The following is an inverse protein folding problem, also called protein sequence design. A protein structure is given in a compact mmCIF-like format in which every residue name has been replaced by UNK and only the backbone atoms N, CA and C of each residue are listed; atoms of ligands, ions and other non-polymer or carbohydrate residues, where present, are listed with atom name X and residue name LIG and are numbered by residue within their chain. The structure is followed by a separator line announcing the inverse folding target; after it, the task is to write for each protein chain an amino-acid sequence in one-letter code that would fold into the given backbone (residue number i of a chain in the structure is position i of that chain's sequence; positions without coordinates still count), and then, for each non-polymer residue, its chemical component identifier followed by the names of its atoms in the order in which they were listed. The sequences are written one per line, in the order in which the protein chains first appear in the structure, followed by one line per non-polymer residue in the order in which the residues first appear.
data_IF_530662107600
#
_entry.id   IF_530662107600
#
_cell.length_a   1.000
_cell.length_b   1.000
_cell.length_c   1.000
_cell.angle_alpha   90.00
_cell.angle_beta   90.00
_cell.angle_gamma   90.00
#
_symmetry.space_group_name_H-M   'P 1'
#
loop_
_entity.id
_entity.type
_entity.pdbx_description
1 polymer ?
#
# COMPACT_ATOMS: atom_id res chain seq x y z
N UNK A 1 18.85 -2.67 9.49
CA UNK A 1 20.23 -2.15 8.72
C UNK A 1 21.16 -2.96 9.70
N UNK A 2 21.58 -3.98 8.93
CA UNK A 2 22.93 -4.68 9.88
C UNK A 2 23.96 -4.41 8.75
N UNK A 3 25.03 -4.08 8.99
CA UNK A 3 26.63 -3.83 8.28
C UNK A 3 27.42 -5.43 8.80
N UNK A 4 27.11 -6.29 7.90
CA UNK A 4 28.02 -6.88 7.76
C UNK A 4 29.97 -6.77 7.15
N UNK A 5 30.92 -6.50 8.21
CA UNK A 5 31.97 -6.01 7.97
C UNK A 5 32.78 -6.51 7.14
N UNK A 6 32.52 -7.66 6.42
CA UNK A 6 33.60 -8.69 5.93
C UNK A 6 33.27 -9.38 4.93
N UNK A 7 32.40 -8.33 3.91
CA UNK A 7 32.52 -8.74 2.04
C UNK A 7 32.14 -7.15 1.56
N UNK A 8 32.86 -6.43 0.57
CA UNK A 8 32.54 -5.45 -0.27
C UNK A 8 31.54 -5.72 -1.42
N UNK A 9 30.83 -6.40 -1.24
CA UNK A 9 29.69 -6.36 -1.79
C UNK A 9 28.23 -5.94 -1.51
N UNK A 10 28.15 -4.60 -1.51
CA UNK A 10 26.41 -4.30 -0.67
C UNK A 10 25.58 -4.92 -1.73
N UNK A 11 25.12 -6.32 -1.36
CA UNK A 11 23.69 -6.30 -1.62
C UNK A 11 22.48 -6.04 -0.76
N UNK A 12 22.52 -4.81 -0.71
CA UNK A 12 20.81 -4.23 -0.46
C UNK A 12 19.68 -5.77 -0.52
N UNK A 13 19.88 -6.08 0.42
CA UNK A 13 18.60 -7.23 0.10
C UNK A 13 17.64 -6.83 1.16
N UNK A 14 16.46 -6.80 0.24
CA UNK A 14 14.70 -6.01 0.65
C UNK A 14 14.62 -6.95 2.00
N UNK A 15 14.61 -6.66 3.25
CA UNK A 15 14.19 -7.47 4.27
C UNK A 15 13.06 -7.45 4.38
N UNK A 16 12.12 -8.03 4.18
CA UNK A 16 10.27 -7.91 4.61
C UNK A 16 10.39 -9.03 5.50
N UNK A 17 8.90 -9.47 5.94
CA UNK A 17 8.73 -10.29 7.11
C UNK A 17 9.12 -12.19 6.65
N UNK A 18 8.82 -12.42 5.45
CA UNK A 18 9.52 -13.72 4.99
C UNK A 18 11.28 -13.51 5.64
N UNK A 19 11.66 -12.73 5.77
CA UNK A 19 13.25 -12.74 6.49
C UNK A 19 13.54 -12.59 7.90
N UNK A 20 12.31 -12.35 8.52
CA UNK A 20 12.23 -11.87 9.60
C UNK A 20 11.54 -13.23 10.17
N UNK A 21 9.88 -12.35 10.61
CA UNK A 21 8.97 -13.58 11.50
C UNK A 21 8.69 -14.84 11.07
N UNK A 22 8.17 -14.83 9.90
CA UNK A 22 8.20 -16.29 8.91
C UNK A 22 8.84 -17.26 8.94
N UNK A 23 10.28 -16.94 8.96
CA UNK A 23 11.84 -17.71 9.49
C UNK A 23 11.75 -18.30 10.92
N UNK A 24 11.67 -17.14 11.65
CA UNK A 24 11.25 -17.49 12.88
C UNK A 24 10.18 -18.46 13.53
N UNK A 25 9.36 -18.52 12.94
CA UNK A 25 7.85 -19.32 12.66
C UNK A 25 8.51 -20.92 12.32
N UNK A 26 9.24 -21.08 11.13
CA UNK A 26 9.40 -22.20 11.23
C UNK A 26 10.44 -23.03 11.78
N UNK A 27 11.54 -22.14 11.70
CA UNK A 27 12.61 -22.73 12.64
C UNK A 27 12.10 -23.10 14.45
N UNK A 28 10.98 -22.23 15.01
CA UNK A 28 10.94 -22.70 15.98
C UNK A 28 10.45 -23.94 16.21
N UNK A 29 9.74 -25.17 14.79
CA UNK A 29 8.92 -25.99 14.78
C UNK A 29 7.15 -25.78 15.39
N UNK A 30 6.94 -24.28 15.80
CA UNK A 30 6.01 -24.69 16.20
C UNK A 30 4.45 -23.77 14.97
N UNK A 31 5.12 -24.00 14.05
CA UNK A 31 3.67 -23.71 12.80
C UNK A 31 4.37 -23.92 11.57
N UNK A 32 3.30 -23.79 10.46
CA UNK A 32 3.62 -24.70 9.31
C UNK A 32 3.00 -23.18 8.00
N UNK A 33 3.65 -23.32 7.49
CA UNK A 33 3.53 -22.15 5.92
C UNK A 33 2.63 -23.05 5.06
N UNK A 34 1.49 -22.97 4.72
CA UNK A 34 0.75 -23.78 3.21
C UNK A 34 0.90 -22.88 1.99
N UNK A 35 1.70 -22.44 1.08
CA UNK A 35 1.63 -21.99 -0.30
C UNK A 35 0.55 -22.65 -1.04
N UNK A 36 0.03 -21.94 -1.86
CA UNK A 36 -0.37 -22.40 -3.41
C UNK A 36 -1.97 -22.94 -2.63
N UNK A 37 -2.52 -21.83 -1.67
CA UNK A 37 -3.89 -22.62 -1.15
C UNK A 37 -4.20 -20.91 -0.90
N UNK A 38 -5.65 -20.91 -1.12
CA UNK A 38 -6.73 -19.95 -0.94
C UNK A 38 -7.61 -19.84 0.10
N UNK A 39 -8.14 -18.94 1.42
CA UNK A 39 -8.92 -19.11 2.28
C UNK A 39 -10.25 -19.03 1.66
N UNK A 40 -11.24 -19.86 1.73
CA UNK A 40 -12.39 -19.81 1.19
C UNK A 40 -13.16 -19.17 1.89
N UNK A 41 -13.42 -19.25 3.44
CA UNK A 41 -14.72 -19.67 4.42
C UNK A 41 -13.99 -19.43 5.78
N UNK A 42 -14.40 -18.10 6.64
CA UNK A 42 -13.72 -18.52 7.82
C UNK A 42 -14.85 -19.40 8.60
N UNK A 43 -15.24 -20.84 9.28
CA UNK A 43 -16.10 -21.28 9.84
C UNK A 43 -16.52 -20.68 11.05
N UNK A 44 -17.77 -20.57 11.72
CA UNK A 44 -17.97 -20.29 12.82
C UNK A 44 -19.34 -20.86 12.99
N UNK A 45 -19.64 -20.93 14.45
CA UNK A 45 -21.04 -21.47 15.03
C UNK A 45 -21.47 -20.33 16.12
N UNK A 46 -23.02 -19.98 16.43
CA UNK A 46 -23.56 -19.84 17.32
C UNK A 46 -23.91 -20.82 18.12
N UNK A 47 -23.45 -21.16 19.67
CA UNK A 47 -24.08 -21.61 20.67
C UNK A 47 -25.67 -20.98 20.81
N UNK A 48 -27.08 -22.14 21.51
CA UNK A 48 -27.80 -21.07 21.89
C UNK A 48 -27.78 -20.49 23.34
N UNK A 49 -28.28 -19.63 23.58
CA UNK A 49 -28.00 -18.52 24.44
C UNK A 49 -26.65 -17.25 24.40
N UNK A 50 -25.96 -17.95 23.13
CA UNK A 50 -24.66 -16.85 23.16
C UNK A 50 -25.17 -15.70 22.47
N UNK A 51 -24.96 -14.14 22.67
CA UNK A 51 -25.08 -12.99 21.52
C UNK A 51 -23.77 -13.18 20.22
N UNK A 52 -22.75 -13.72 20.14
CA UNK A 52 -21.96 -13.98 19.40
C UNK A 52 -21.53 -15.37 19.00
N UNK A 53 -21.36 -15.80 17.63
CA UNK A 53 -21.25 -17.19 17.08
C UNK A 53 -19.24 -16.81 17.60
N UNK A 54 -18.69 -18.24 17.65
CA UNK A 54 -17.59 -18.19 18.15
C UNK A 54 -16.67 -19.15 16.72
N UNK A 55 -15.57 -18.88 16.42
CA UNK A 55 -14.98 -19.09 15.38
C UNK A 55 -14.48 -20.08 15.55
N UNK A 56 -14.19 -21.11 14.43
CA UNK A 56 -14.17 -23.19 14.58
C UNK A 56 -12.78 -23.27 13.58
N UNK A 57 -12.30 -22.21 12.27
CA UNK A 57 -11.45 -22.21 11.63
C UNK A 57 -11.35 -21.88 10.55
N UNK A 58 -10.93 -22.22 9.52
CA UNK A 58 -10.68 -22.02 8.21
C UNK A 58 -10.88 -22.98 6.91
N UNK A 59 -12.09 -22.94 6.13
CA UNK A 59 -12.31 -23.47 4.98
C UNK A 59 -10.55 -22.83 3.98
N UNK A 60 -9.98 -23.83 3.11
CA UNK A 60 -8.78 -23.06 1.99
C UNK A 60 -9.44 -24.50 0.80
N UNK A 61 -8.54 -23.86 -0.24
CA UNK A 61 -8.67 -25.06 -1.31
C UNK A 61 -7.43 -24.55 -1.97
N UNK A 62 -6.89 -25.77 -2.36
CA UNK A 62 -5.83 -25.51 -3.34
C UNK A 62 -6.28 -25.90 -4.85
N UNK A 63 -5.76 -25.37 -5.59
CA UNK A 63 -5.79 -25.62 -7.19
C UNK A 63 -4.57 -26.45 -7.80
N UNK A 64 -4.93 -27.13 -8.24
CA UNK A 64 -3.86 -27.89 -8.71
C UNK A 64 -3.29 -27.99 -10.37
N UNK A 65 -2.37 -28.03 -10.55
CA UNK A 65 -2.19 -27.51 -12.65
C UNK A 65 -2.80 -28.24 -13.60
N UNK A 66 -4.02 -29.17 -12.93
CA UNK A 66 -5.08 -29.94 -13.78
C UNK A 66 -6.28 -29.17 -13.51
N UNK A 67 -6.07 -28.40 -12.51
CA UNK A 67 -7.62 -27.87 -12.59
C UNK A 67 -8.70 -28.12 -11.23
N UNK A 68 -7.79 -29.33 -10.47
CA UNK A 68 -9.00 -29.77 -9.73
C UNK A 68 -8.76 -28.85 -8.39
N UNK A 69 -9.69 -28.90 -7.73
CA UNK A 69 -10.01 -28.44 -6.68
C UNK A 69 -9.89 -29.44 -5.13
N UNK A 70 -8.95 -29.14 -4.43
CA UNK A 70 -9.11 -29.57 -2.89
C UNK A 70 -9.38 -28.91 -1.99
N UNK A 71 -10.34 -29.16 -1.59
CA UNK A 71 -10.76 -28.38 0.00
C UNK A 71 -10.75 -29.16 1.25
N UNK A 72 -9.89 -28.41 1.87
CA UNK A 72 -8.93 -28.75 3.23
C UNK A 72 -9.95 -27.73 4.64
N UNK A 73 -10.11 -28.19 5.20
CA UNK A 73 -10.53 -27.75 6.84
C UNK A 73 -9.33 -27.54 8.09
N UNK A 74 -8.56 -26.69 7.84
CA UNK A 74 -8.31 -26.57 9.51
C UNK A 74 -8.70 -25.86 10.48
N UNK A 75 -8.70 -26.90 11.86
CA UNK A 75 -9.34 -25.91 13.26
C UNK A 75 -8.80 -25.56 13.60
N UNK A 76 -9.61 -24.55 14.58
CA UNK A 76 -8.46 -23.38 15.21
C UNK A 76 -9.43 -23.05 16.27
N UNK A 77 -8.70 -22.66 17.35
CA UNK A 77 -9.05 -21.92 18.78
C UNK A 77 -9.71 -20.43 18.28
N UNK A 78 -8.75 -19.80 18.03
CA UNK A 78 -8.54 -18.66 17.34
C UNK A 78 -8.10 -18.50 15.59
N UNK A 79 -8.56 -17.41 14.92
CA UNK A 79 -8.68 -17.32 13.91
C UNK A 79 -8.08 -16.42 13.51
N UNK A 80 -6.74 -15.83 12.80
CA UNK A 80 -6.33 -14.45 12.59
C UNK A 80 -6.68 -14.18 10.73
N UNK A 81 -7.23 -13.30 10.35
CA UNK A 81 -7.60 -13.03 9.25
C UNK A 81 -6.31 -11.51 8.70
N UNK A 82 -5.76 -12.10 7.56
CA UNK A 82 -4.48 -11.02 7.55
C UNK A 82 -4.54 -10.99 5.38
N UNK A 83 -5.10 -11.08 4.86
CA UNK A 83 -5.78 -10.75 3.34
C UNK A 83 -4.84 -9.38 3.09
N UNK A 84 -5.01 -8.36 3.58
CA UNK A 84 -4.62 -7.03 3.53
C UNK A 84 -6.11 -6.01 2.92
N UNK A 85 -6.04 -4.56 3.12
CA UNK A 85 -7.06 -3.73 2.87
C UNK A 85 -8.47 -4.34 1.83
N UNK A 86 -7.88 -5.04 0.89
CA UNK A 86 -8.98 -5.19 -0.59
C UNK A 86 -9.48 -6.82 -0.49
N UNK A 87 -8.94 -8.08 -0.28
CA UNK A 87 -9.66 -9.06 0.43
C UNK A 87 -9.95 -9.21 1.61
N UNK A 88 -9.25 -8.67 2.94
CA UNK A 88 -10.03 -9.44 4.10
C UNK A 88 -11.21 -9.00 4.25
N UNK A 89 -12.08 -7.79 3.86
CA UNK A 89 -13.81 -7.34 3.87
C UNK A 89 -14.01 -8.37 2.72
N UNK A 90 -13.45 -9.29 1.72
CA UNK A 90 -14.49 -9.83 1.16
C UNK A 90 -14.96 -11.22 1.70
N UNK A 91 -13.16 -12.12 2.32
CA UNK A 91 -13.66 -12.77 2.92
C UNK A 91 -14.66 -12.92 4.42
N UNK A 92 -14.23 -11.96 5.11
CA UNK A 92 -15.25 -12.12 6.41
C UNK A 92 -16.36 -11.84 5.72
N UNK A 93 -17.17 -11.30 4.91
CA UNK A 93 -18.60 -10.99 4.23
C UNK A 93 -18.66 -12.56 3.54
N UNK A 94 -17.73 -13.48 2.71
CA UNK A 94 -18.06 -14.44 2.52
C UNK A 94 -18.23 -15.19 3.66
N UNK A 95 -17.79 -15.20 4.41
CA UNK A 95 -17.74 -16.42 5.83
C UNK A 95 -18.89 -15.59 6.59
N UNK A 96 -20.00 -14.56 6.30
CA UNK A 96 -20.82 -14.36 6.51
C UNK A 96 -21.64 -13.25 7.61
N UNK A 97 -20.12 -12.66 7.82
CA UNK A 97 -20.36 -11.30 8.82
C UNK A 97 -21.21 -10.51 8.14
N UNK A 98 -21.90 -9.60 9.04
CA UNK A 98 -22.90 -8.37 8.19
C UNK A 98 -22.87 -6.36 8.82
N UNK A 99 -21.55 -6.78 9.50
CA UNK A 99 -21.41 -5.59 10.23
C UNK A 99 -20.80 -4.77 8.81
N UNK A 100 -21.91 -3.20 9.10
CA UNK A 100 -22.42 -2.93 7.89
C UNK A 100 -20.42 -1.62 7.83
N UNK A 101 -19.89 -1.61 8.58
CA UNK A 101 -18.63 -1.34 8.43
C UNK A 101 -17.78 -2.34 7.73
N UNK A 102 -17.85 -3.33 7.33
CA UNK A 102 -16.76 -4.14 6.52
C UNK A 102 -16.78 -3.75 5.12
N UNK A 103 -15.67 -3.59 4.63
CA UNK A 103 -15.20 -3.25 3.35
C UNK A 103 -15.82 -1.42 3.07
N UNK A 104 -15.70 -0.63 4.25
CA UNK A 104 -16.34 1.05 4.07
C UNK A 104 -14.60 1.62 4.79
N UNK A 105 -14.64 2.75 4.00
CA UNK A 105 -13.82 3.63 5.07
C UNK A 105 -12.05 2.89 4.36
N UNK A 106 -11.88 2.54 2.85
CA UNK A 106 -11.01 2.51 1.81
C UNK A 106 -10.45 3.84 1.72
N UNK A 107 -8.83 3.57 2.40
CA UNK A 107 -8.11 4.40 1.76
C UNK A 107 -7.38 4.14 1.18
N UNK A 108 -6.46 4.74 0.18
CA UNK A 108 -5.36 4.14 -0.86
C UNK A 108 -4.39 5.17 -1.02
N UNK A 109 -4.01 5.89 -0.56
CA UNK A 109 -3.23 6.65 -0.11
C UNK A 109 -2.32 7.32 -2.00
N UNK A 110 -3.45 7.83 -2.35
CA UNK A 110 -3.36 8.86 -3.92
C UNK A 110 -1.75 9.25 -4.11
N UNK A 111 -1.06 8.99 -5.36
CA UNK A 111 0.45 9.28 -5.62
C UNK A 111 -0.12 9.55 -7.13
N UNK A 112 0.84 11.02 -7.18
CA UNK A 112 0.75 11.43 -8.70
C UNK A 112 2.76 11.73 -8.81
N UNK A 113 2.79 11.31 -10.03
CA UNK A 113 4.42 11.76 -10.34
C UNK A 113 4.82 12.46 -11.55
N UNK A 114 6.01 12.92 -11.04
CA UNK A 114 6.97 13.63 -12.38
C UNK A 114 7.98 12.87 -12.32
N UNK A 115 8.89 13.23 -14.10
CA UNK A 115 9.70 12.51 -14.31
C UNK A 115 10.30 13.82 -14.81
N UNK A 116 11.81 13.58 -15.00
CA UNK A 116 13.22 13.99 -15.38
C UNK A 116 14.12 12.93 -16.25
N UNK A 117 14.16 13.51 -17.09
CA UNK A 117 15.59 12.95 -17.73
C UNK A 117 16.75 13.83 -17.77
N UNK A 118 17.49 12.94 -17.42
CA UNK A 118 19.35 13.53 -17.58
C UNK A 118 20.10 12.85 -18.24
N UNK A 119 20.76 13.29 -19.26
CA UNK A 119 21.98 13.19 -20.23
C UNK A 119 23.16 12.60 -19.73
N UNK A 120 23.59 11.43 -20.49
CA UNK A 120 25.18 11.99 -19.71
C UNK A 120 25.90 12.59 -19.87
N UNK A 121 26.64 12.92 -18.51
CA UNK A 121 27.35 14.11 -17.72
C UNK A 121 26.85 14.79 -16.54
N UNK A 122 25.39 14.81 -16.67
CA UNK A 122 24.46 15.50 -15.80
C UNK A 122 24.07 14.58 -14.64
N UNK A 123 24.53 13.56 -14.79
CA UNK A 123 24.00 12.05 -13.66
C UNK A 123 25.11 12.00 -12.91
N UNK A 124 24.54 11.80 -11.26
CA UNK A 124 25.34 11.58 -10.73
C UNK A 124 26.51 10.69 -10.47
N UNK A 125 26.66 9.58 -11.05
CA UNK A 125 27.20 8.63 -11.53
C UNK A 125 27.27 7.54 -13.04
N UNK A 126 28.32 8.42 -13.70
CA UNK A 126 28.06 7.60 -14.97
C UNK A 126 27.55 6.77 -15.21
N UNK A 127 28.00 5.33 -14.80
CA UNK A 127 27.47 3.92 -15.24
C UNK A 127 26.02 3.46 -14.31
N UNK A 128 25.43 4.44 -12.89
CA UNK A 128 24.13 4.18 -12.34
C UNK A 128 23.02 4.35 -13.55
N UNK A 129 21.88 3.57 -13.26
CA UNK A 129 20.92 3.34 -13.90
C UNK A 129 19.57 4.05 -12.80
N UNK A 130 18.47 4.95 -13.75
CA UNK A 130 17.43 4.83 -12.54
C UNK A 130 17.24 3.87 -11.97
N UNK A 131 16.74 2.61 -12.41
CA UNK A 131 16.68 1.17 -12.05
C UNK A 131 17.61 0.07 -10.64
N UNK A 132 18.59 0.98 -10.78
CA UNK A 132 19.63 0.59 -9.90
C UNK A 132 20.24 0.97 -8.46
N UNK A 133 19.80 0.25 -7.88
CA UNK A 133 19.75 0.73 -6.23
C UNK A 133 18.68 0.71 -5.39
N UNK A 134 18.94 1.42 -4.25
CA UNK A 134 17.47 0.87 -3.44
C UNK A 134 16.47 2.13 -3.45
N UNK A 135 15.54 1.31 -3.52
CA UNK A 135 14.17 2.14 -3.51
C UNK A 135 14.10 3.23 -2.75
N UNK A 136 13.40 4.30 -2.68
CA UNK A 136 12.97 5.19 -1.64
C UNK A 136 13.78 5.81 -0.08
N UNK A 137 15.06 6.06 -0.94
CA UNK A 137 16.39 6.23 0.25
C UNK A 137 16.30 7.77 0.64
N UNK A 138 15.55 8.50 -0.12
CA UNK A 138 15.17 9.91 0.15
C UNK A 138 13.84 10.17 0.15
N UNK A 139 13.45 11.15 1.07
CA UNK A 139 12.19 11.62 1.50
C UNK A 139 11.91 13.05 1.71
N UNK A 140 11.16 14.12 1.00
CA UNK A 140 10.82 15.30 1.71
C UNK A 140 9.53 15.62 2.10
N UNK A 141 9.15 16.13 3.55
CA UNK A 141 8.41 16.54 4.02
C UNK A 141 7.84 18.00 3.50
N UNK A 142 8.54 18.81 3.11
CA UNK A 142 8.30 20.61 2.44
C UNK A 142 6.69 20.69 2.17
N UNK A 143 5.90 19.81 1.94
CA UNK A 143 4.10 19.69 1.84
C UNK A 143 3.70 18.92 2.29
N UNK A 144 4.17 18.71 3.38
CA UNK A 144 3.36 17.33 4.34
C UNK A 144 2.19 17.96 5.09
N UNK A 145 2.66 18.88 5.59
CA UNK A 145 1.94 19.54 6.51
C UNK A 145 1.38 19.12 7.75
N UNK A 146 2.52 18.55 8.55
CA UNK A 146 2.48 17.64 10.04
C UNK A 146 2.43 18.96 10.94
N UNK A 147 3.08 19.79 10.96
CA UNK A 147 2.31 20.90 12.18
C UNK A 147 1.13 21.92 11.60
N UNK A 148 0.58 21.97 10.63
CA UNK A 148 -1.12 22.11 10.08
C UNK A 148 -2.03 21.51 10.68
N UNK A 149 -2.69 21.34 9.35
CA UNK A 149 -3.71 20.37 8.93
C UNK A 149 -3.37 18.67 9.74
N UNK A 150 -2.82 18.38 9.18
CA UNK A 150 -1.51 16.76 9.57
C UNK A 150 -2.59 16.34 8.17
N UNK A 151 -2.80 16.93 7.07
CA UNK A 151 -3.10 16.08 5.20
C UNK A 151 -2.13 17.23 4.43
N UNK A 152 -1.03 16.75 4.30
CA UNK A 152 -0.18 16.99 3.15
C UNK A 152 0.16 16.02 2.49
N UNK A 153 1.10 15.95 1.31
CA UNK A 153 1.73 15.15 0.04
C UNK A 153 3.35 15.58 1.31
N UNK A 154 3.37 13.81 1.26
CA UNK A 154 5.45 13.29 1.28
C UNK A 154 5.82 13.35 -0.46
N UNK A 155 6.99 14.10 -0.70
CA UNK A 155 7.46 13.60 -1.66
C UNK A 155 8.67 12.67 -1.33
N UNK A 156 8.66 11.48 -2.68
CA UNK A 156 9.30 10.04 -2.47
C UNK A 156 10.11 10.09 -3.96
N UNK A 157 10.71 8.94 -3.78
CA UNK A 157 11.08 8.67 -5.48
C UNK A 157 11.09 7.05 -5.50
N UNK A 158 10.27 6.60 -6.56
CA UNK A 158 9.69 5.10 -6.95
C UNK A 158 11.02 4.48 -7.31
N UNK A 159 11.36 2.96 -7.20
CA UNK A 159 11.89 2.53 -8.36
C UNK A 159 10.82 1.78 -9.47
N UNK A 160 11.15 2.25 -10.71
CA UNK A 160 10.01 1.52 -11.89
C UNK A 160 10.88 0.33 -12.61
N UNK A 161 10.68 -0.57 -12.73
CA UNK A 161 11.32 -1.54 -13.79
C UNK A 161 10.51 -1.26 -15.49
N UNK A 162 11.01 -1.46 -16.27
CA UNK A 162 10.83 -1.31 -17.42
C UNK A 162 9.16 -1.33 -18.11
N UNK A 163 8.70 -2.38 -17.68
CA UNK A 163 6.82 -2.69 -17.48
C UNK A 163 6.03 -1.60 -17.04
N UNK A 164 6.52 -1.23 -15.98
CA UNK A 164 5.75 0.08 -14.90
C UNK A 164 5.94 1.52 -15.45
N UNK A 165 7.36 1.45 -15.86
CA UNK A 165 7.74 3.00 -16.86
C UNK A 165 6.81 2.52 -17.91
N UNK A 166 6.84 1.94 -18.86
CA UNK A 166 6.21 1.71 -19.97
C UNK A 166 4.49 2.14 -19.76
N UNK A 167 4.05 1.30 -18.69
CA UNK A 167 2.84 1.56 -18.49
C UNK A 167 2.26 2.71 -17.72
N UNK A 168 3.18 3.82 -17.56
CA UNK A 168 2.79 4.84 -16.73
C UNK A 168 3.09 6.29 -17.39
N UNK A 169 4.34 6.02 -18.60
CA UNK A 169 4.74 7.16 -19.19
C UNK A 169 3.60 7.55 -20.91
N UNK A 170 3.15 8.96 -20.61
CA UNK A 170 2.49 9.04 -21.53
C UNK A 170 2.84 8.66 -23.09
N UNK A 171 1.46 8.63 -23.31
CA UNK A 171 1.63 7.81 -25.02
C UNK A 171 1.37 9.02 -25.65
N UNK A 172 1.91 9.84 -26.69
CA UNK A 172 1.75 10.69 -28.02
C UNK A 172 1.64 10.13 -29.50
N UNK A 173 2.73 9.71 -29.31
CA UNK A 173 2.99 9.05 -30.79
C UNK A 173 3.97 7.16 -30.44
N UNK A 174 3.59 6.67 -31.21
CA UNK A 174 4.81 5.16 -31.67
C UNK A 174 6.29 5.94 -31.84
N UNK A 175 6.82 6.86 -32.29
CA UNK A 175 7.77 7.37 -32.60
C UNK A 175 8.26 8.49 -31.15
N UNK A 176 7.49 8.73 -30.29
CA UNK A 176 7.83 9.98 -29.24
C UNK A 176 7.97 8.63 -28.02
N UNK A 177 6.90 7.63 -27.88
CA UNK A 177 7.21 6.58 -27.12
C UNK A 177 8.45 5.60 -26.94
N UNK A 178 8.95 5.45 -28.49
CA UNK A 178 10.28 4.65 -28.57
C UNK A 178 11.19 5.42 -28.14
N UNK A 179 11.35 6.98 -28.35
CA UNK A 179 12.34 7.70 -27.85
C UNK A 179 12.08 8.10 -26.00
N UNK A 180 11.26 7.83 -25.29
CA UNK A 180 10.88 8.31 -24.15
C UNK A 180 11.28 6.90 -23.67
N UNK A 181 11.15 5.42 -24.04
CA UNK A 181 11.55 4.48 -24.04
C UNK A 181 13.57 4.18 -23.88
N UNK A 182 13.70 4.66 -24.65
CA UNK A 182 15.39 4.50 -25.44
C UNK A 182 16.02 5.53 -23.68
N UNK A 183 15.41 6.72 -23.48
CA UNK A 183 15.74 7.11 -22.35
C UNK A 183 15.44 6.98 -20.45
N UNK A 184 14.80 5.58 -20.88
CA UNK A 184 14.17 4.86 -19.31
C UNK A 184 15.56 4.72 -18.50
N UNK A 185 16.99 4.39 -18.97
CA UNK A 185 17.66 4.08 -18.00
C UNK A 185 18.12 4.85 -17.18
N UNK A 186 17.85 6.63 -17.67
CA UNK A 186 18.45 7.63 -17.57
C UNK A 186 17.09 8.65 -16.84
N UNK A 187 15.83 7.91 -16.81
CA UNK A 187 14.88 9.11 -16.23
C UNK A 187 14.21 9.05 -14.84
N UNK A 188 15.02 10.15 -13.87
CA UNK A 188 14.45 9.57 -12.57
C UNK A 188 12.90 9.93 -12.50
N UNK A 189 12.26 9.64 -11.07
CA UNK A 189 10.73 9.88 -11.04
C UNK A 189 10.46 10.39 -9.34
N UNK A 190 9.78 11.20 -9.40
CA UNK A 190 9.66 12.28 -8.61
C UNK A 190 8.05 12.02 -7.64
N UNK A 191 7.84 11.22 -6.96
CA UNK A 191 5.89 10.80 -6.83
C UNK A 191 5.54 12.30 -5.52
N UNK A 192 4.73 12.71 -5.57
CA UNK A 192 3.27 13.16 -4.33
C UNK A 192 2.59 11.96 -3.77
N UNK A 193 2.51 11.49 -2.57
CA UNK A 193 1.64 10.89 -2.07
C UNK A 193 1.17 11.52 -0.68
N UNK A 194 -0.34 11.52 -1.07
CA UNK A 194 -0.87 12.34 -0.45
C UNK A 194 -1.73 12.02 0.83
N UNK A 195 -1.58 12.33 2.00
CA UNK A 195 -2.55 11.70 2.92
C UNK A 195 -3.90 11.48 2.98
N UNK A 196 -4.51 11.08 2.78
CA UNK A 196 -5.87 10.91 2.26
C UNK A 196 -6.83 11.26 2.78
N UNK A 197 -7.70 12.18 2.88
CA UNK A 197 -8.98 12.56 3.50
C UNK A 197 -10.06 11.77 3.01
N UNK A 198 -10.21 11.71 1.34
CA UNK A 198 -11.05 10.87 0.58
C UNK A 198 -10.79 9.65 1.02
N UNK A 199 -12.38 9.19 0.85
CA UNK A 199 -12.76 7.46 1.41
C UNK A 199 -13.32 6.55 0.05
N UNK A 200 -13.01 5.24 0.35
CA UNK A 200 -13.72 4.41 -0.64
C UNK A 200 -14.47 2.78 0.26
N UNK A 201 -14.80 2.28 -0.66
CA UNK A 201 -15.36 0.89 -0.08
C UNK A 201 -14.87 -0.11 -1.51
N UNK A 202 -14.48 -1.31 -0.98
CA UNK A 202 -14.61 -2.80 -1.33
C UNK A 202 -16.02 -3.44 -1.85
N UNK A 203 -16.16 -4.08 -2.98
CA UNK A 203 -17.44 -4.60 -3.78
C UNK A 203 -16.47 -5.94 -3.70
N UNK A 204 -15.65 -5.94 -4.54
CA UNK A 204 -14.73 -7.55 -4.74
C UNK A 204 -13.40 -7.13 -4.16
N UNK A 205 -13.00 -8.33 -4.80
CA UNK A 205 -10.92 -8.68 -4.52
C UNK A 205 -10.63 -7.45 -5.43
N UNK A 206 -10.94 -7.17 -6.55
CA UNK A 206 -10.53 -6.32 -7.82
C UNK A 206 -11.66 -5.48 -8.27
N UNK A 207 -12.85 -4.87 -7.29
CA UNK A 207 -13.32 -3.77 -7.46
C UNK A 207 -13.31 -2.96 -6.18
N UNK A 208 -13.58 -1.71 -6.67
CA UNK A 208 -13.48 -0.63 -5.22
C UNK A 208 -14.48 0.69 -6.34
N UNK A 209 -14.78 1.47 -4.94
CA UNK A 209 -14.93 3.05 -5.31
C UNK A 209 -14.24 3.57 -4.31
N UNK A 210 -13.65 4.75 -4.79
CA UNK A 210 -12.84 5.57 -4.32
C UNK A 210 -13.26 6.72 -4.59
N UNK A 211 -13.07 8.14 -3.81
CA UNK A 211 -13.79 9.45 -4.00
C UNK A 211 -12.78 10.35 -3.05
N UNK A 212 -11.80 10.63 -4.42
CA UNK A 212 -10.82 11.95 -3.83
C UNK A 212 -11.45 12.77 -3.03
N UNK A 213 -11.09 13.27 -1.79
CA UNK A 213 -11.50 14.68 -1.68
C UNK A 213 -10.44 15.80 -2.08
N UNK A 214 -11.40 16.65 -2.13
CA UNK A 214 -10.53 18.04 -2.42
C UNK A 214 -9.18 18.96 -2.08
N UNK A 215 -9.15 18.77 -0.55
CA UNK A 215 -7.67 18.69 -0.21
C UNK A 215 -7.09 17.73 -1.16
N UNK A 216 -7.11 16.51 -0.73
CA UNK A 216 -6.25 15.67 -1.58
C UNK A 216 -5.67 15.82 -3.34
N UNK A 217 -6.71 16.25 -4.10
CA UNK A 217 -6.42 16.63 -5.19
C UNK A 217 -5.36 18.49 -5.12
N UNK A 218 -5.38 18.97 -3.78
CA UNK A 218 -4.78 20.44 -3.81
C UNK A 218 -3.17 20.02 -3.47
N UNK A 219 -3.33 19.11 -2.48
CA UNK A 219 -1.95 18.38 -1.77
C UNK A 219 -1.71 18.23 -2.69
N UNK A 220 -1.58 16.71 -3.73
CA UNK A 220 -1.22 16.13 -4.77
C UNK A 220 -1.10 17.43 -5.81
N UNK A 221 -1.63 18.07 -6.42
CA UNK A 221 -1.02 19.06 -7.50
C UNK A 221 0.27 19.92 -6.43
N UNK A 222 0.15 20.26 -5.28
CA UNK A 222 1.27 21.01 -4.81
C UNK A 222 1.97 19.87 -4.87
N UNK A 223 2.29 19.16 -4.70
CA UNK A 223 3.86 17.68 -4.52
C UNK A 223 3.82 17.36 -6.10
N UNK A 224 3.34 17.75 -7.06
CA UNK A 224 3.69 17.88 -8.27
C UNK A 224 4.47 18.85 -8.93
N UNK A 225 4.12 20.16 -8.47
CA UNK A 225 5.00 21.39 -8.66
C UNK A 225 6.04 21.32 -8.15
N UNK A 226 6.20 20.99 -6.49
CA UNK A 226 7.62 20.78 -6.06
C UNK A 226 8.58 19.41 -6.33
N UNK A 227 7.67 18.44 -7.28
CA UNK A 227 8.33 17.22 -7.76
C UNK A 227 9.11 17.95 -9.32
N UNK A 228 8.42 18.74 -9.96
CA UNK A 228 9.34 19.21 -11.03
C UNK A 228 9.88 20.40 -10.69
N UNK A 229 9.91 20.81 -9.57
CA UNK A 229 11.29 21.66 -9.39
C UNK A 229 12.33 21.19 -8.85
N UNK A 230 12.08 20.15 -7.72
CA UNK A 230 13.25 19.28 -7.29
C UNK A 230 13.69 18.35 -8.52
N UNK A 231 13.12 18.15 -9.81
CA UNK A 231 13.84 17.19 -10.71
C UNK A 231 14.80 18.50 -11.91
N UNK A 232 13.89 19.91 -11.16
CA UNK A 232 14.90 20.75 -12.89
C UNK A 232 16.43 21.15 -11.70
N UNK A 233 15.90 21.33 -10.42
CA UNK A 233 16.93 21.60 -9.83
C UNK A 233 18.00 20.84 -9.57
N UNK A 234 17.75 19.60 -9.67
CA UNK A 234 18.68 18.40 -9.35
C UNK A 234 19.47 18.13 -10.35
N UNK A 235 19.47 18.74 -12.13
CA UNK A 235 19.63 19.19 -12.87
C UNK A 235 19.49 18.57 -14.37
N UNK A 236 18.35 17.66 -14.23
CA UNK A 236 17.18 16.90 -15.12
C UNK A 236 17.29 18.21 -16.65
N UNK A 237 17.63 17.47 -17.61
CA UNK A 237 17.48 18.27 -18.56
C UNK A 237 16.12 18.40 -19.37
N UNK A 238 15.81 17.61 -19.40
CA UNK A 238 13.84 16.89 -19.86
C UNK A 238 13.00 16.94 -18.71
N UNK A 239 11.79 17.55 -18.46
CA UNK A 239 10.70 17.47 -17.33
C UNK A 239 9.56 17.52 -17.57
N UNK A 240 8.46 16.50 -17.39
CA UNK A 240 7.56 16.56 -17.09
C UNK A 240 6.27 15.52 -16.24
N UNK A 241 4.67 15.74 -16.36
CA UNK A 241 4.14 14.78 -16.07
C UNK A 241 3.82 13.68 -16.45
N UNK A 242 2.83 12.81 -15.82
CA UNK A 242 2.27 11.74 -16.66
C UNK A 242 1.08 12.14 -17.25
N UNK A 243 0.89 13.20 -17.01
CA UNK A 243 -0.48 13.54 -17.70
C UNK A 243 -0.56 12.92 -19.31
N UNK A 244 -1.59 12.65 -19.63
CA UNK A 244 -1.62 12.12 -20.74
C UNK A 244 -1.43 13.01 -22.13
N UNK A 245 -1.62 14.40 -22.41
CA UNK A 245 -1.12 15.01 -23.33
C UNK A 245 0.37 15.70 -23.92
N UNK A 246 0.88 14.81 -22.58
CA UNK A 246 2.49 14.08 -22.46
C UNK A 246 2.97 15.51 -23.13
N UNK A 247 2.83 16.86 -22.50
CA UNK A 247 3.85 17.85 -22.47
C UNK A 247 5.12 17.64 -21.84
N UNK A 248 6.13 18.05 -22.06
CA UNK A 248 7.47 17.72 -21.85
C UNK A 248 8.48 18.97 -22.05
N UNK A 249 9.13 19.65 -21.01
CA UNK A 249 9.92 21.34 -21.37
C UNK A 249 11.32 20.63 -21.03
N UNK A 250 12.44 20.94 -21.78
CA UNK A 250 13.60 21.33 -21.98
C UNK A 250 13.96 22.08 -20.91
N UNK A 251 14.70 21.91 -19.97
CA UNK A 251 14.83 23.21 -18.38
C UNK A 251 15.77 23.98 -18.99
N UNK A 252 17.22 23.79 -19.71
CA UNK A 252 18.22 24.01 -20.70
C UNK A 252 17.88 24.95 -21.38
N UNK A 253 16.90 25.12 -22.27
CA UNK A 253 16.83 25.97 -23.45
C UNK A 253 15.60 26.84 -23.32
N UNK A 254 15.17 27.29 -22.13
CA UNK A 254 13.88 28.27 -21.82
C UNK A 254 14.01 29.13 -20.52
N UNK A 255 13.90 30.28 -20.83
CA UNK A 255 14.01 31.20 -19.73
C UNK A 255 12.89 30.91 -18.92
N UNK A 256 13.24 31.73 -17.47
CA UNK A 256 12.55 31.27 -16.09
C UNK A 256 11.38 31.19 -16.22
N UNK A 257 11.11 32.39 -17.04
CA UNK A 257 9.57 32.82 -17.18
C UNK A 257 8.75 31.53 -18.00
N UNK A 258 9.50 30.95 -18.95
CA UNK A 258 8.48 29.58 -19.74
C UNK A 258 8.73 28.35 -18.67
N UNK A 259 9.62 28.40 -17.77
CA UNK A 259 9.88 27.51 -17.05
C UNK A 259 8.59 27.40 -16.21
N UNK A 260 8.55 28.20 -15.26
CA UNK A 260 7.12 28.80 -13.93
C UNK A 260 5.92 28.48 -14.51
N UNK A 261 5.27 29.61 -16.40
CA UNK A 261 4.63 29.08 -17.12
C UNK A 261 4.13 27.66 -17.15
N UNK A 262 5.26 26.41 -17.64
CA UNK A 262 4.97 25.55 -17.55
C UNK A 262 4.37 24.61 -16.16
N UNK A 263 5.34 24.71 -15.23
CA UNK A 263 5.62 23.93 -13.91
C UNK A 263 3.81 24.36 -13.43
N UNK A 264 3.04 26.15 -13.18
CA UNK A 264 1.81 26.47 -12.77
C UNK A 264 0.96 25.12 -13.99
N UNK A 265 1.32 25.55 -15.59
CA UNK A 265 -0.06 24.87 -16.23
C UNK A 265 0.10 23.33 -15.80
N UNK A 266 1.20 22.78 -15.60
CA UNK A 266 1.30 21.06 -15.71
C UNK A 266 0.62 20.88 -14.08
N UNK A 267 1.17 21.64 -13.28
CA UNK A 267 0.40 20.99 -12.06
C UNK A 267 -0.88 21.55 -11.42
N UNK A 268 -1.58 22.46 -12.53
CA UNK A 268 -2.91 22.75 -11.73
C UNK A 268 -3.84 21.94 -12.86
N UNK A 269 -3.38 21.30 -13.93
CA UNK A 269 -4.51 20.08 -14.05
C UNK A 269 -5.17 19.27 -13.53
N UNK A 270 -6.65 19.06 -13.61
CA UNK A 270 -7.41 18.21 -12.58
C UNK A 270 -6.76 16.98 -12.87
N UNK A 271 -7.05 16.35 -11.75
CA UNK A 271 -6.80 15.28 -11.49
C UNK A 271 -7.71 14.12 -11.52
N UNK A 272 -8.59 14.40 -12.93
CA UNK A 272 -10.08 13.95 -12.92
C UNK A 272 -9.86 13.05 -14.71
N UNK A 273 -10.66 12.52 -15.18
CA UNK A 273 -11.36 11.85 -16.33
C UNK A 273 -10.23 11.03 -17.35
N UNK A 274 -9.46 10.53 -16.30
CA UNK A 274 -8.13 9.07 -16.41
C UNK A 274 -7.19 10.70 -17.47
N UNK A 275 -7.13 11.93 -17.05
CA UNK A 275 -5.99 12.43 -17.82
C UNK A 275 -4.52 12.10 -16.95
N UNK A 276 -4.63 11.81 -15.99
CA UNK A 276 -3.25 11.67 -15.15
C UNK A 276 -3.28 10.19 -14.44
N UNK A 277 -2.74 9.28 -14.44
CA UNK A 277 -2.73 8.28 -13.76
C UNK A 277 -2.43 8.19 -12.08
N UNK A 278 -3.41 7.84 -11.42
CA UNK A 278 -3.79 8.01 -10.39
C UNK A 278 -2.83 6.56 -9.66
N UNK A 279 -1.63 6.90 -9.10
CA UNK A 279 -0.93 5.18 -8.37
C UNK A 279 -1.72 5.12 -6.97
N UNK A 280 -1.57 4.21 -6.66
CA UNK A 280 -1.54 3.32 -5.16
C UNK A 280 -0.53 1.98 -4.93
N UNK A 281 -0.04 2.48 -3.56
CA UNK A 281 0.43 1.20 -3.26
C UNK A 281 0.38 0.80 -1.75
N UNK A 282 -0.52 1.21 -1.14
CA UNK A 282 -0.64 1.48 0.16
C UNK A 282 -2.67 1.58 0.12
N UNK A 283 -3.13 0.51 0.67
CA UNK A 283 -4.53 0.33 0.87
C UNK A 283 -4.62 0.22 1.82
N UNK A 284 -5.62 0.50 2.91
CA UNK A 284 -5.75 0.44 4.07
C UNK A 284 -7.30 0.86 4.49
N UNK A 285 -7.35 0.65 5.91
CA UNK A 285 -8.87 1.05 6.63
C UNK A 285 -10.17 0.16 6.06
N UNK A 286 -10.47 -0.48 5.45
CA UNK A 286 -11.23 -0.90 4.80
C UNK A 286 -12.43 -2.18 6.07
N UNK A 287 -11.46 -2.32 6.82
CA UNK A 287 -11.98 -3.26 8.51
C UNK A 287 -11.86 -2.32 9.51
N UNK A 288 -11.78 -0.86 9.54
CA UNK A 288 -11.73 -0.27 10.88
C UNK A 288 -11.88 -0.68 12.17
N UNK A 289 -10.76 -0.27 13.33
CA UNK A 289 -11.01 -0.62 13.95
C UNK A 289 -11.41 0.55 15.07
N UNK A 290 -12.04 0.00 15.97
CA UNK A 290 -12.53 1.13 16.85
C UNK A 290 -13.48 0.58 18.37
N UNK A 291 -13.92 1.81 18.86
CA UNK A 291 -14.34 1.66 20.47
C UNK A 291 -16.09 0.66 20.24
N UNK A 292 -16.28 1.09 19.21
CA UNK A 292 -17.86 0.36 18.98
C UNK A 292 -18.60 -0.43 17.29
N UNK A 293 -19.09 -1.53 18.00
CA UNK A 293 -19.91 -2.01 16.67
C UNK A 293 -19.95 -1.32 15.33
N UNK A 294 -20.83 -0.42 15.87
CA UNK A 294 -22.00 1.02 15.13
C UNK A 294 -20.69 1.35 14.30
N UNK A 295 -19.68 1.62 14.46
CA UNK A 295 -18.63 2.49 13.68
C UNK A 295 -17.34 2.28 12.84
N UNK A 296 -17.43 0.12 13.15
CA UNK A 296 -16.09 0.02 13.06
C UNK A 296 -16.28 -1.85 13.09
N UNK A 297 -14.88 -2.24 12.08
CA UNK A 297 -15.46 -3.59 11.80
C UNK A 297 -14.87 -4.56 13.28
N UNK A 298 -14.05 -3.96 13.73
CA UNK A 298 -12.88 -4.95 14.66
C UNK A 298 -12.92 -3.68 16.02
N UNK A 299 -13.18 -4.63 17.36
CA UNK A 299 -12.93 -3.72 18.71
C UNK A 299 -11.54 -3.29 18.08
N UNK A 300 -10.73 -2.70 19.65
CA UNK A 300 -9.29 -2.51 19.46
C UNK A 300 -8.19 -3.29 19.86
N UNK A 301 -9.00 -4.53 20.19
CA UNK A 301 -8.01 -5.81 20.24
C UNK A 301 -7.48 -6.30 19.04
N UNK A 302 -8.57 -6.14 17.63
CA UNK A 302 -8.26 -6.22 16.72
C UNK A 302 -9.86 -7.53 16.29
N UNK A 303 -10.19 -8.05 17.77
CA UNK A 303 -11.30 -9.22 17.48
C UNK A 303 -12.46 -8.28 16.64
N UNK A 304 -12.85 -9.31 15.74
CA UNK A 304 -14.35 -8.74 14.92
C UNK A 304 -15.85 -8.61 16.07
N UNK A 305 -16.56 -7.90 15.85
CA UNK A 305 -17.65 -7.18 16.86
C UNK A 305 -18.47 -8.77 17.25
N UNK A 306 -18.32 -9.64 16.02
CA UNK A 306 -19.51 -10.34 15.40
C UNK A 306 -19.08 -11.84 16.22
N UNK A 307 -18.22 -12.23 15.85
CA UNK A 307 -17.38 -14.02 16.18
C UNK A 307 -16.37 -13.43 17.24
N UNK A 308 -16.81 -14.07 18.47
CA UNK A 308 -15.64 -14.32 18.93
C UNK A 308 -14.39 -15.22 19.02
N UNK A 309 -13.20 -14.99 19.00
CA UNK A 309 -11.97 -15.91 18.14
C UNK A 309 -11.68 -15.63 16.76
N UNK A 310 -12.32 -14.45 16.51
CA UNK A 310 -11.88 -14.18 15.36
C UNK A 310 -11.45 -12.69 14.95
N UNK A 311 -9.89 -12.45 14.62
CA UNK A 311 -8.88 -11.15 14.66
C UNK A 311 -8.99 -10.63 12.74
N UNK A 312 -8.68 -9.67 13.27
CA UNK A 312 -8.17 -8.93 11.81
C UNK A 312 -6.31 -8.41 12.26
N UNK A 313 -5.73 -8.87 11.34
CA UNK A 313 -4.02 -8.26 11.59
C UNK A 313 -3.48 -7.56 10.38
N UNK A 314 -4.02 -6.98 9.66
CA UNK A 314 -3.40 -5.97 8.69
C UNK A 314 -3.87 -4.66 8.20
N UNK A 315 -3.67 -3.92 7.25
CA UNK A 315 -3.58 -2.72 6.79
C UNK A 315 -5.15 -1.98 7.05
N UNK A 316 -5.68 -3.17 6.93
CA UNK A 316 -7.78 -2.94 6.76
C UNK A 316 -7.72 -2.66 8.47
N UNK A 317 -7.42 -2.58 9.37
CA UNK A 317 -7.85 -2.05 10.37
C UNK A 317 -7.49 -0.90 10.50
N UNK A 318 -6.72 0.04 10.27
CA UNK A 318 -6.03 1.40 10.07
C UNK A 318 -7.20 2.29 10.25
N UNK A 319 -7.57 3.24 11.19
CA UNK A 319 -8.32 3.86 11.21
C UNK A 319 -8.82 5.06 10.21
N UNK A 320 -7.47 6.00 9.62
CA UNK A 320 -7.52 6.69 8.76
C UNK A 320 -6.52 6.29 7.72
N UNK A 321 -6.36 7.29 7.08
CA UNK A 321 -5.04 6.94 6.09
C UNK A 321 -3.91 7.42 6.69
N UNK A 322 -2.88 6.85 7.16
CA UNK A 322 -1.35 7.49 6.99
C UNK A 322 -0.58 8.39 6.33
N UNK A 323 -0.02 9.45 6.15
CA UNK A 323 0.78 10.13 5.79
C UNK A 323 2.18 9.70 5.67
N UNK A 324 2.80 8.58 6.01
CA UNK A 324 3.74 8.03 5.73
C UNK A 324 3.95 6.21 5.47
N UNK A 325 4.80 5.71 4.73
CA UNK A 325 4.40 4.24 4.38
C UNK A 325 4.13 3.17 5.84
N UNK A 326 3.14 2.24 5.40
CA UNK A 326 2.67 1.72 6.42
C UNK A 326 2.97 0.62 7.06
N UNK A 327 4.32 0.10 6.50
CA UNK A 327 4.84 -1.26 7.35
C UNK A 327 5.06 -1.34 8.62
N UNK A 328 5.86 -0.42 9.39
CA UNK A 328 5.91 -0.32 10.45
C UNK A 328 4.65 -0.54 11.17
N UNK A 329 3.85 0.67 11.02
CA UNK A 329 2.32 0.53 11.56
C UNK A 329 1.77 -0.88 11.63
N UNK A 330 1.76 -1.38 10.33
CA UNK A 330 1.38 -3.10 10.07
C UNK A 330 1.91 -3.95 11.08
N UNK A 331 3.51 -3.82 11.04
CA UNK A 331 3.49 -4.56 12.13
C UNK A 331 3.39 -4.24 13.68
N UNK A 332 3.17 -3.04 14.12
CA UNK A 332 3.06 -2.63 15.44
C UNK A 332 1.84 -3.10 15.34
N UNK A 333 0.50 -3.39 14.71
CA UNK A 333 -0.72 -3.51 14.74
C UNK A 333 -0.77 -5.15 15.12
N UNK A 334 -0.12 -5.92 13.92
CA UNK A 334 0.40 -7.35 14.04
C UNK A 334 0.69 -7.93 15.52
N UNK A 335 1.58 -7.25 16.02
CA UNK A 335 2.05 -7.14 17.08
C UNK A 335 1.36 -7.27 18.29
N UNK A 336 0.37 -6.07 18.52
CA UNK A 336 -0.33 -5.81 19.44
C UNK A 336 -1.47 -6.37 19.44
N UNK A 337 -2.51 -7.23 18.32
CA UNK A 337 -3.30 -8.27 18.01
C UNK A 337 -2.57 -9.14 18.25
N UNK A 338 -1.38 -9.80 18.34
CA UNK A 338 -1.14 -11.03 18.63
C UNK A 338 -0.99 -11.20 19.89
N UNK A 339 -0.56 -10.27 20.84
CA UNK A 339 -0.32 -9.93 22.45
C UNK A 339 -1.96 -10.13 22.98
N UNK A 340 -3.30 -9.89 22.10
CA UNK A 340 -4.30 -9.49 22.69
C UNK A 340 -4.61 -11.31 21.88
N UNK A 341 -4.44 -11.52 21.57
CA UNK A 341 -4.64 -13.24 21.06
C UNK A 341 -3.83 -14.02 21.97
N UNK A 342 -3.03 -13.63 22.89
CA UNK A 342 -2.00 -14.94 23.94
C UNK A 342 -3.28 -14.49 25.16
N UNK A 343 -3.27 -13.18 25.22
CA UNK A 343 -4.14 -13.36 26.45
C UNK A 343 -5.58 -13.84 26.11
N UNK A 344 -6.00 -13.99 25.39
CA UNK A 344 -7.50 -14.45 24.91
C UNK A 344 -7.55 -16.52 24.88
N UNK A 345 -6.49 -16.80 24.87
CA UNK A 345 -6.15 -18.32 24.69
C UNK A 345 -5.74 -18.62 26.02
N UNK A 346 -4.77 -17.50 26.93
CA UNK A 346 -5.04 -17.78 28.20
C UNK A 346 -5.84 -18.53 28.90
N UNK A 347 -6.72 -17.11 29.08
CA UNK A 347 -8.54 -17.25 29.47
C UNK A 347 -9.25 -18.84 28.97
N UNK A 348 -8.78 -18.90 27.68
CA UNK A 348 -9.95 -20.21 27.41
C UNK A 348 -8.75 -21.11 28.10
N UNK A 349 -7.68 -21.49 28.37
CA UNK A 349 -6.88 -22.46 29.39
C UNK A 349 -7.56 -22.45 30.13
N UNK A 350 -7.56 -21.82 31.04
CA UNK A 350 -7.87 -21.25 32.63
C UNK A 350 -9.35 -21.64 32.75
N UNK A 351 -10.70 -21.64 32.16
CA UNK A 351 -11.73 -22.07 31.90
C UNK A 351 -12.01 -23.59 31.78
N UNK A 352 -11.03 -24.46 31.29
CA UNK A 352 -10.47 -25.35 30.84
C UNK A 352 -10.85 -26.45 32.51
N UNK A 353 -10.02 -25.84 33.33
CA UNK A 353 -9.31 -26.34 34.57
C UNK A 353 -9.97 -26.56 35.98
N UNK A 354 -11.62 -25.55 35.21
CA UNK A 354 -12.56 -25.28 36.50
C UNK A 354 -14.01 -26.33 36.01
N UNK A 355 -13.81 -27.05 35.02
CA UNK A 355 -14.81 -28.05 34.92
C UNK A 355 -14.71 -29.64 35.55
#
# INVERSE_FOLDING_TARGET
MLINEHNKRLTVVRIGTSETWLVDLIESGNGTILPGCEAVEVIHNRKKGRDRSTAKGVLFEFIHQDGTKQVCFAKSKVTIVACGAMCTPHLLKKSGLKNPNIGKNLHIHPVVMAWGHFPSGSWPEAEKKSYKGGIMTAMSTVVADFKGSGYGAVIQTPALHPGMFSALMPWVSGSDFKARMSKFSRTAHVFALARDKGSGETHSKTSITYKMDVTDEENLKRGLEKSLRILAAAGAEEIGTHNNKGKTLNVKNVSYHEFECFVREESSRALRDISTPICSAHQMGSCRMGVQAKGSAVNPTGETWEVEGLYVADTSVFPTALGVNPMITVQAIAYCTAQSVLESLRRMKDTCYDI
#
